data_IF_402471554358
#
_entry.id   IF_402471554358
#
_cell.length_a   1.000
_cell.length_b   1.000
_cell.length_c   1.000
_cell.angle_alpha   90.00
_cell.angle_beta   90.00
_cell.angle_gamma   90.00
#
_symmetry.space_group_name_H-M   'P 1'
#
loop_
_entity.id
_entity.type
_entity.pdbx_description
1 polymer ?
#
# COMPACT_ATOMS: atom_id res chain seq x y z
N UNK A 1 -17.53 4.37 -31.41
CA UNK A 1 -16.64 4.72 -31.76
C UNK A 1 -15.44 4.96 -31.06
N UNK A 2 -14.65 4.34 -30.51
CA UNK A 2 -12.76 4.85 -30.16
C UNK A 2 -12.71 4.67 -28.43
N UNK A 3 -12.47 3.65 -27.82
CA UNK A 3 -11.97 3.87 -26.57
C UNK A 3 -10.79 2.59 -26.74
N UNK A 4 -10.04 3.15 -27.29
CA UNK A 4 -8.79 2.18 -27.00
C UNK A 4 -7.46 3.12 -26.71
N UNK A 5 -7.09 3.47 -25.35
CA UNK A 5 -5.74 4.09 -25.47
C UNK A 5 -5.32 3.09 -24.26
N UNK A 6 -4.08 2.53 -24.58
CA UNK A 6 -3.66 1.26 -24.37
C UNK A 6 -2.34 2.79 -24.22
N UNK A 7 -2.73 3.06 -22.62
CA UNK A 7 -1.88 4.03 -22.68
C UNK A 7 -0.79 3.22 -21.84
N UNK A 8 0.71 2.91 -21.95
CA UNK A 8 1.84 1.82 -21.80
C UNK A 8 1.94 2.88 -20.38
N UNK A 9 1.80 2.68 -19.21
CA UNK A 9 2.10 2.63 -17.98
C UNK A 9 3.90 2.63 -17.77
N UNK A 10 4.49 3.98 -18.13
CA UNK A 10 5.90 4.34 -18.02
C UNK A 10 6.39 4.07 -16.55
N UNK A 11 6.53 2.94 -16.52
CA UNK A 11 7.08 2.55 -15.09
C UNK A 11 8.41 3.01 -15.54
N UNK A 12 9.06 4.41 -14.36
CA UNK A 12 10.09 4.22 -14.18
C UNK A 12 11.34 4.13 -12.80
N UNK A 13 11.61 2.54 -13.42
CA UNK A 13 12.23 1.91 -11.81
C UNK A 13 13.77 2.75 -11.71
N UNK A 14 14.07 2.83 -10.40
CA UNK A 14 14.98 3.26 -10.46
C UNK A 14 15.59 2.69 -8.36
N UNK A 15 17.25 2.30 -8.43
CA UNK A 15 17.18 1.50 -7.01
C UNK A 15 16.50 2.72 -6.10
N UNK A 16 15.57 2.43 -4.89
CA UNK A 16 15.16 3.33 -4.33
C UNK A 16 15.13 2.43 -2.98
N UNK A 17 14.93 2.98 -1.45
CA UNK A 17 15.13 2.33 -0.24
C UNK A 17 13.69 2.15 0.12
N UNK A 18 13.02 0.68 0.10
CA UNK A 18 11.88 0.51 0.31
C UNK A 18 10.92 1.14 1.47
N UNK A 19 11.75 0.96 2.37
CA UNK A 19 11.47 1.16 4.21
C UNK A 19 11.12 2.58 3.80
N UNK A 20 12.01 3.89 3.13
CA UNK A 20 11.67 5.34 3.05
C UNK A 20 10.54 5.20 2.18
N UNK A 21 10.03 4.46 1.30
CA UNK A 21 8.66 4.65 0.51
C UNK A 21 7.47 4.09 2.06
N UNK A 22 7.58 3.01 2.44
CA UNK A 22 6.73 2.60 3.43
C UNK A 22 6.56 3.67 4.82
N UNK A 23 7.48 4.96 4.77
CA UNK A 23 7.44 5.80 6.02
C UNK A 23 7.00 6.88 5.55
N UNK A 24 7.02 7.43 4.35
CA UNK A 24 6.55 8.21 3.19
C UNK A 24 4.89 8.17 3.42
N UNK A 25 4.73 7.03 2.92
CA UNK A 25 3.35 6.83 2.81
C UNK A 25 2.30 6.78 3.92
N UNK A 26 3.08 6.34 5.47
CA UNK A 26 2.79 6.35 6.43
C UNK A 26 2.16 7.71 7.12
N UNK A 27 3.75 8.23 7.08
CA UNK A 27 3.17 10.20 7.64
C UNK A 27 2.75 10.49 6.67
N UNK A 28 2.28 10.40 4.88
CA UNK A 28 1.31 11.00 4.13
C UNK A 28 0.17 11.02 4.62
N UNK A 29 -0.90 9.89 5.43
CA UNK A 29 -1.23 9.75 5.62
C UNK A 29 -1.90 10.05 7.36
N UNK A 30 -0.99 10.04 8.01
CA UNK A 30 -0.72 10.89 9.39
C UNK A 30 -1.22 12.00 9.32
N UNK A 31 -1.07 13.05 8.38
CA UNK A 31 -0.93 14.06 7.93
C UNK A 31 -2.66 14.84 7.26
N UNK A 32 -2.89 14.00 6.64
CA UNK A 32 -4.18 13.69 5.69
C UNK A 32 -5.40 13.62 6.12
N UNK A 33 -5.39 12.34 7.37
CA UNK A 33 -6.52 12.42 7.50
C UNK A 33 -6.53 12.56 9.01
N UNK A 34 -7.92 13.31 9.46
CA UNK A 34 -7.94 14.74 10.61
C UNK A 34 -8.47 13.61 11.90
N UNK A 35 -9.02 12.56 11.86
CA UNK A 35 -8.78 11.14 13.11
C UNK A 35 -7.92 10.74 13.00
N UNK A 36 -7.85 10.63 14.61
CA UNK A 36 -6.36 10.24 15.41
C UNK A 36 -6.06 8.34 14.65
N UNK A 37 -5.69 8.11 13.73
CA UNK A 37 -5.00 6.66 13.12
C UNK A 37 -4.27 6.59 13.37
N UNK A 38 -3.87 5.16 14.81
CA UNK A 38 -2.45 4.62 15.04
C UNK A 38 -2.33 3.63 14.18
N UNK A 39 -1.11 4.04 13.58
CA UNK A 39 -0.40 3.36 12.46
C UNK A 39 0.80 2.62 13.25
N UNK A 40 0.73 1.10 13.30
CA UNK A 40 1.61 0.19 13.78
C UNK A 40 2.50 -0.08 12.57
N UNK A 41 4.45 -0.32 13.01
CA UNK A 41 5.11 -1.12 11.80
C UNK A 41 5.64 -1.96 12.39
N UNK A 42 5.36 -3.37 12.01
CA UNK A 42 6.01 -4.64 12.16
C UNK A 42 6.81 -5.76 11.61
N UNK A 43 7.48 -6.15 12.01
CA UNK A 43 8.32 -6.71 10.89
C UNK A 43 10.06 -6.36 10.51
N UNK A 44 10.58 -7.22 9.37
CA UNK A 44 11.74 -6.23 9.01
C UNK A 44 11.88 -5.18 8.39
N UNK A 45 12.65 -4.76 8.57
CA UNK A 45 12.63 -2.82 7.96
C UNK A 45 13.66 -3.32 6.95
N UNK A 46 13.07 -3.65 5.57
CA UNK A 46 13.98 -3.52 4.76
C UNK A 46 14.65 -2.17 3.92
N UNK A 47 16.01 -1.53 4.73
CA UNK A 47 16.57 -1.20 4.65
C UNK A 47 17.58 -1.62 3.37
N UNK A 48 16.68 -1.73 1.99
CA UNK A 48 17.78 -2.39 0.98
C UNK A 48 17.24 -1.26 -0.20
N UNK A 49 18.29 -1.19 -1.15
CA UNK A 49 17.73 -0.57 -2.47
C UNK A 49 17.40 -1.40 -3.67
N UNK A 50 15.91 -1.51 -4.13
CA UNK A 50 15.79 -1.98 -4.84
C UNK A 50 15.01 -0.95 -5.92
N UNK A 51 15.20 -1.90 -7.28
CA UNK A 51 15.00 -1.35 -8.40
C UNK A 51 13.12 -1.14 -8.63
N UNK A 52 12.97 0.02 -8.41
CA UNK A 52 10.73 -0.51 -8.32
C UNK A 52 11.11 1.83 -8.79
N UNK A 53 9.74 1.66 -9.20
CA UNK A 53 8.94 3.05 -9.37
C UNK A 53 8.34 3.84 -8.27
N UNK A 54 8.98 4.38 -7.32
CA UNK A 54 9.02 5.32 -6.09
C UNK A 54 7.84 5.84 -5.95
N UNK A 55 7.28 6.66 -7.00
CA UNK A 55 6.04 7.43 -7.15
C UNK A 55 5.08 6.51 -6.75
N UNK A 56 5.00 5.31 -7.72
CA UNK A 56 3.88 4.29 -8.28
C UNK A 56 3.46 3.05 -6.51
N UNK A 57 4.98 2.99 -6.02
CA UNK A 57 4.50 1.93 -4.86
C UNK A 57 4.10 3.19 -4.13
N UNK A 58 4.53 4.10 -3.51
CA UNK A 58 4.04 4.80 -2.56
C UNK A 58 2.46 5.16 -2.69
N UNK A 59 2.09 5.74 -4.25
CA UNK A 59 0.69 5.64 -4.41
C UNK A 59 -0.17 3.85 -3.83
N UNK A 60 0.22 3.13 -4.38
CA UNK A 60 -0.14 1.61 -4.13
C UNK A 60 -0.45 1.59 -2.29
N UNK A 61 0.47 1.75 -1.68
CA UNK A 61 0.79 1.87 -0.32
C UNK A 61 -0.55 3.20 0.62
N UNK A 62 -0.54 4.17 -0.37
CA UNK A 62 -1.55 4.77 0.26
C UNK A 62 -3.00 4.56 -0.09
N UNK A 63 -3.11 3.71 -1.08
CA UNK A 63 -4.53 3.44 -1.39
C UNK A 63 -4.79 2.34 -0.89
N UNK A 64 -4.24 1.24 -0.12
CA UNK A 64 -4.32 0.78 1.00
C UNK A 64 -4.49 0.96 2.08
N UNK A 65 -3.32 2.00 2.39
CA UNK A 65 -3.92 2.62 3.95
C UNK A 65 -5.25 3.40 3.79
N UNK A 66 -5.21 3.76 3.25
CA UNK A 66 -6.68 4.70 2.91
C UNK A 66 -7.97 3.70 3.28
N UNK A 67 -7.93 2.71 2.02
CA UNK A 67 -9.09 1.74 2.39
C UNK A 67 -9.21 0.81 4.02
N UNK A 68 -7.47 0.88 4.61
CA UNK A 68 -7.53 0.24 5.82
C UNK A 68 -8.67 1.65 6.67
N UNK A 69 -8.25 2.76 6.34
CA UNK A 69 -8.68 3.51 7.38
C UNK A 69 -10.29 3.45 7.17
N UNK A 70 -10.68 3.98 5.93
CA UNK A 70 -11.80 4.11 5.18
C UNK A 70 -13.14 2.82 5.89
N UNK A 71 -12.50 1.90 6.16
CA UNK A 71 -13.59 0.73 5.86
C UNK A 71 -13.01 -0.12 7.54
N UNK A 72 -12.73 0.87 8.15
CA UNK A 72 -12.25 0.44 9.71
C UNK A 72 -13.31 2.10 10.60
N UNK A 73 -14.26 2.18 10.34
CA UNK A 73 -14.72 3.31 10.97
C UNK A 73 -15.20 3.21 12.66
N UNK A 74 -15.20 1.94 13.27
CA UNK A 74 -15.09 1.56 14.78
C UNK A 74 -13.83 1.46 15.42
N UNK A 75 -12.71 1.40 14.26
CA UNK A 75 -10.82 0.75 14.81
C UNK A 75 -10.17 1.73 13.86
N UNK A 76 -9.55 3.00 14.98
CA UNK A 76 -8.10 3.45 14.12
C UNK A 76 -7.32 2.61 13.93
N UNK A 77 -6.97 1.61 14.22
CA UNK A 77 -5.65 0.58 14.33
C UNK A 77 -5.49 0.21 12.84
N UNK A 78 -4.24 0.59 12.35
CA UNK A 78 -3.67 -0.01 10.96
C UNK A 78 -2.09 -0.85 11.21
N UNK A 79 -1.94 -1.62 10.46
CA UNK A 79 -0.81 -2.09 10.66
C UNK A 79 0.03 -2.68 9.64
N UNK A 80 1.14 -2.44 9.57
CA UNK A 80 1.78 -2.15 8.52
C UNK A 80 3.18 -3.26 8.99
N UNK A 81 3.37 -4.42 7.88
CA UNK A 81 3.87 -5.49 8.56
C UNK A 81 4.80 -5.81 7.70
N UNK A 82 6.01 -5.80 7.30
CA UNK A 82 6.95 -6.25 6.06
C UNK A 82 8.02 -7.25 6.66
N UNK A 83 8.22 -8.47 5.69
CA UNK A 83 9.14 -9.79 5.44
C UNK A 83 10.06 -9.51 4.25
N UNK A 84 11.13 -9.80 4.44
CA UNK A 84 12.33 -9.83 3.62
C UNK A 84 12.67 -11.22 3.67
N UNK A 85 12.52 -11.90 2.27
CA UNK A 85 12.87 -13.77 1.97
C UNK A 85 14.63 -13.26 1.13
N UNK A 86 15.06 -13.60 1.63
CA UNK A 86 16.58 -13.07 1.06
C UNK A 86 16.69 -14.54 0.05
N UNK A 87 15.99 -15.47 0.21
CA UNK A 87 16.35 -16.79 -0.68
C UNK A 87 15.09 -16.28 -1.67
N UNK A 88 14.06 -16.31 -1.77
CA UNK A 88 13.54 -15.64 -2.61
C UNK A 88 13.47 -14.58 -3.48
N UNK A 89 14.00 -13.67 -2.80
CA UNK A 89 14.46 -12.20 -3.26
C UNK A 89 13.01 -11.04 -3.37
N UNK A 90 12.41 -11.47 -2.59
CA UNK A 90 11.24 -10.89 -2.11
C UNK A 90 10.78 -10.04 -1.08
N UNK A 91 10.05 -8.95 -1.13
CA UNK A 91 10.00 -7.88 0.12
C UNK A 91 8.05 -8.22 -0.27
N UNK A 92 7.96 -8.64 1.08
CA UNK A 92 6.48 -9.02 1.23
C UNK A 92 5.83 -7.03 2.25
N UNK A 93 4.81 -6.61 1.84
CA UNK A 93 4.62 -5.92 2.34
C UNK A 93 2.92 -5.71 3.06
N UNK A 94 2.67 -6.30 3.68
CA UNK A 94 1.21 -6.51 4.24
C UNK A 94 0.29 -4.83 5.22
N UNK A 95 -0.82 -4.44 4.65
CA UNK A 95 -1.64 -3.84 5.48
C UNK A 95 -2.94 -4.67 6.22
N UNK A 96 -2.89 -4.23 7.70
CA UNK A 96 -3.83 -4.99 8.33
C UNK A 96 -4.70 -3.89 8.61
N UNK A 97 -6.20 -4.14 8.39
CA UNK A 97 -7.05 -3.30 9.49
C UNK A 97 -8.21 -4.21 9.83
N UNK A 98 -8.50 -3.86 10.24
CA UNK A 98 -9.87 -4.33 11.50
C UNK A 98 -11.08 -3.85 11.36
N UNK A 99 -11.81 -3.57 10.17
CA UNK A 99 -12.59 -3.29 9.83
C UNK A 99 -14.33 -4.19 9.28
N UNK A 100 -14.84 -3.96 8.18
CA UNK A 100 -16.15 -4.88 8.17
C UNK A 100 -15.70 -6.27 7.14
N UNK A 101 -14.50 -5.61 6.99
CA UNK A 101 -13.72 -6.75 5.66
C UNK A 101 -14.48 -7.16 4.79
N UNK A 102 -14.38 -7.94 3.36
CA UNK A 102 -14.72 -7.96 2.64
C UNK A 102 -15.05 -9.36 2.28
N UNK A 103 -16.61 -9.08 2.07
CA UNK A 103 -17.16 -10.41 1.61
C UNK A 103 -16.69 -11.38 0.60
N UNK A 104 -16.57 -12.74 0.89
CA UNK A 104 -15.91 -13.92 -0.22
C UNK A 104 -16.13 -13.62 -1.71
N UNK A 105 -17.81 -13.58 -1.84
CA UNK A 105 -18.51 -12.94 -3.64
C UNK A 105 -17.67 -11.83 -3.96
N UNK A 106 -17.25 -11.09 -3.27
CA UNK A 106 -16.63 -9.62 -3.51
C UNK A 106 -15.00 -9.33 -4.17
N UNK A 107 -14.28 -10.42 -3.43
CA UNK A 107 -13.14 -10.03 -3.32
C UNK A 107 -12.09 -10.41 -4.68
N UNK A 108 -12.62 -11.12 -5.46
CA UNK A 108 -12.29 -10.96 -6.62
C UNK A 108 -12.69 -10.00 -7.61
N UNK A 109 -13.64 -9.14 -7.56
CA UNK A 109 -13.75 -7.75 -7.71
C UNK A 109 -13.55 -6.65 -7.16
N UNK A 110 -12.64 -6.30 -6.18
CA UNK A 110 -12.03 -5.64 -5.15
C UNK A 110 -11.05 -5.20 -6.21
N UNK A 111 -10.28 -5.59 -7.00
CA UNK A 111 -8.89 -5.55 -8.11
C UNK A 111 -9.76 -4.88 -9.47
N UNK A 112 -10.87 -4.94 -9.61
CA UNK A 112 -11.65 -4.75 -11.20
C UNK A 112 -11.87 -3.38 -11.58
N UNK A 113 -11.89 -2.06 -10.37
CA UNK A 113 -12.53 -1.01 -10.24
C UNK A 113 -11.90 -0.30 -9.51
N UNK A 114 -10.65 -0.36 -9.17
CA UNK A 114 -9.94 0.22 -8.41
C UNK A 114 -9.08 1.49 -8.80
N UNK A 115 -9.88 2.92 -8.81
CA UNK A 115 -10.65 4.76 -9.44
C UNK A 115 -9.10 4.86 -8.86
N UNK A 116 -8.11 5.04 -9.85
CA UNK A 116 -7.26 6.24 -9.27
C UNK A 116 -8.03 7.20 -10.21
#
# INVERSE_FOLDING_TARGET
>A
MFRNRKWKLKINKKPVNLENVISNAIETILQTHEQQVKIERHGTKPDILIPLDEIRIEQVLINFLTNAIKYSPNNNQVIVTTFVDHEAQEVRVNVTDFGIGIPDFKQDAVFKNSTV
#
